data_IF_286819398103
#
_entry.id   IF_286819398103
#
_cell.length_a   1.000
_cell.length_b   1.000
_cell.length_c   1.000
_cell.angle_alpha   90.00
_cell.angle_beta   90.00
_cell.angle_gamma   90.00
#
_symmetry.space_group_name_H-M   'P 1'
#
loop_
_entity.id
_entity.type
_entity.pdbx_description
1 polymer ?
#
# COMPACT_ATOMS: atom_id res chain seq x y z
N UNK A 1 19.68 59.91 -34.94
CA UNK A 1 18.79 60.05 -34.57
C UNK A 1 17.17 58.70 -34.66
N UNK A 2 16.19 59.61 -34.99
CA UNK A 2 15.00 58.41 -34.67
C UNK A 2 15.09 56.83 -35.55
N UNK A 3 15.87 56.62 -35.90
CA UNK A 3 16.23 54.65 -36.20
C UNK A 3 16.97 54.44 -35.60
N UNK A 4 17.69 55.24 -35.09
CA UNK A 4 18.98 54.79 -33.90
C UNK A 4 18.36 54.40 -33.08
N UNK A 5 17.89 55.56 -32.14
CA UNK A 5 16.21 55.42 -30.94
C UNK A 5 15.71 53.93 -31.04
N UNK A 6 15.20 53.99 -32.21
CA UNK A 6 14.16 52.58 -32.23
C UNK A 6 14.96 51.54 -32.40
N UNK A 7 15.86 51.38 -33.27
CA UNK A 7 17.43 49.72 -32.95
C UNK A 7 17.41 49.99 -31.70
N UNK A 8 18.43 50.73 -31.06
CA UNK A 8 18.08 50.52 -29.27
C UNK A 8 17.15 50.20 -28.58
N UNK A 9 16.05 50.73 -28.53
CA UNK A 9 14.62 50.65 -27.67
C UNK A 9 14.51 48.55 -27.91
N UNK A 10 14.46 48.05 -29.13
CA UNK A 10 14.41 46.81 -29.74
C UNK A 10 15.05 46.04 -29.13
N UNK A 11 16.42 46.51 -29.52
CA UNK A 11 18.13 45.17 -28.93
C UNK A 11 17.63 45.63 -27.10
N UNK A 12 17.42 46.54 -26.44
CA UNK A 12 17.26 46.49 -24.97
C UNK A 12 15.81 45.67 -24.81
N UNK A 13 14.78 45.62 -25.73
CA UNK A 13 13.54 44.83 -25.14
C UNK A 13 14.12 43.51 -25.45
N UNK A 14 14.83 42.87 -26.58
CA UNK A 14 14.91 41.82 -26.81
C UNK A 14 16.10 41.42 -25.34
N UNK A 15 16.96 41.96 -24.93
CA UNK A 15 17.88 42.02 -24.19
C UNK A 15 17.52 41.42 -22.93
N UNK A 16 16.70 42.40 -22.47
CA UNK A 16 15.63 41.89 -21.34
C UNK A 16 14.56 40.73 -21.58
N UNK A 17 14.00 40.38 -22.29
CA UNK A 17 12.88 38.96 -22.99
C UNK A 17 14.46 38.01 -22.56
N UNK A 18 15.30 38.04 -23.31
CA UNK A 18 16.18 37.27 -23.31
C UNK A 18 16.95 36.59 -21.97
N UNK A 19 17.24 37.60 -21.06
CA UNK A 19 17.46 37.66 -19.60
C UNK A 19 16.35 36.70 -18.64
N UNK A 20 15.27 37.25 -19.32
CA UNK A 20 13.92 36.80 -18.29
C UNK A 20 14.03 35.38 -18.41
N UNK A 21 13.83 34.86 -19.88
CA UNK A 21 14.36 33.34 -20.22
C UNK A 21 15.42 32.89 -19.48
N UNK A 22 16.84 32.85 -19.54
CA UNK A 22 17.39 33.04 -18.91
C UNK A 22 17.53 32.49 -17.53
N UNK A 23 16.12 33.43 -16.31
CA UNK A 23 16.59 33.39 -15.58
C UNK A 23 15.18 32.27 -15.17
N UNK A 24 14.18 32.31 -16.04
CA UNK A 24 13.28 30.93 -15.79
C UNK A 24 13.81 29.53 -15.63
N UNK A 25 15.24 29.27 -16.34
CA UNK A 25 15.68 28.19 -16.50
C UNK A 25 16.82 28.52 -15.20
N UNK A 26 17.63 29.01 -14.58
CA UNK A 26 17.75 29.04 -13.15
C UNK A 26 17.10 29.00 -12.28
N UNK A 27 15.73 29.57 -11.92
CA UNK A 27 15.08 29.16 -10.68
C UNK A 27 14.73 27.77 -10.99
N UNK A 28 14.21 27.43 -12.41
CA UNK A 28 14.19 25.82 -12.52
C UNK A 28 14.98 24.75 -11.78
N UNK A 29 16.13 25.47 -12.47
CA UNK A 29 17.57 24.14 -11.49
C UNK A 29 17.67 24.82 -10.19
N UNK A 30 17.75 25.54 -9.55
CA UNK A 30 17.05 26.19 -8.40
C UNK A 30 15.96 25.17 -7.66
N UNK A 31 15.57 24.73 -7.86
CA UNK A 31 14.00 23.83 -7.56
C UNK A 31 14.13 22.35 -7.35
N UNK A 32 15.41 22.12 -8.29
CA UNK A 32 15.59 20.54 -8.07
C UNK A 32 16.02 20.78 -6.47
N UNK A 33 16.73 20.80 -5.94
CA UNK A 33 16.44 20.60 -4.69
C UNK A 33 17.46 19.15 -4.34
N UNK A 34 16.98 18.57 -3.27
CA UNK A 34 17.89 17.29 -3.08
C UNK A 34 16.82 16.07 -4.08
N UNK A 35 17.92 15.39 -5.29
CA UNK A 35 17.41 14.18 -5.57
C UNK A 35 17.60 12.92 -5.37
N UNK A 36 16.57 12.62 -4.99
CA UNK A 36 16.54 11.10 -5.20
C UNK A 36 15.79 10.39 -6.52
N UNK A 37 15.30 8.66 -6.51
CA UNK A 37 15.18 8.25 -7.30
C UNK A 37 12.82 8.24 -7.78
N UNK A 38 12.98 8.94 -6.89
CA UNK A 38 11.42 9.55 -6.89
C UNK A 38 10.53 10.59 -8.53
N UNK A 39 9.60 9.75 -9.41
CA UNK A 39 9.17 10.84 -10.50
C UNK A 39 8.92 12.08 -10.07
N UNK A 40 9.23 13.04 -8.39
CA UNK A 40 8.79 14.01 -8.84
C UNK A 40 10.51 14.76 -9.32
N UNK A 41 11.36 13.96 -8.46
CA UNK A 41 12.68 14.27 -8.61
C UNK A 41 13.12 14.44 -10.40
N UNK A 42 12.48 13.12 -11.01
CA UNK A 42 12.93 13.06 -12.41
C UNK A 42 12.02 13.94 -13.61
N UNK A 43 10.70 13.88 -12.83
CA UNK A 43 10.28 15.58 -13.41
C UNK A 43 10.89 16.83 -13.50
N UNK A 44 11.32 17.27 -12.17
CA UNK A 44 12.02 18.74 -11.78
C UNK A 44 13.19 18.46 -12.98
N UNK A 45 13.89 17.67 -12.78
CA UNK A 45 15.37 17.18 -13.43
C UNK A 45 15.43 17.79 -15.13
N UNK A 46 14.00 16.57 -15.58
CA UNK A 46 13.54 16.86 -17.03
C UNK A 46 13.03 18.26 -17.43
N UNK A 47 12.51 18.84 -16.72
CA UNK A 47 12.09 20.27 -16.60
C UNK A 47 13.29 21.34 -17.00
N UNK A 48 13.72 21.32 -16.18
CA UNK A 48 14.76 22.03 -16.16
C UNK A 48 16.13 21.82 -17.04
N UNK A 49 16.28 21.11 -17.65
CA UNK A 49 17.07 20.56 -18.91
C UNK A 49 16.45 20.85 -20.21
N UNK A 50 14.99 20.22 -20.21
CA UNK A 50 13.97 21.02 -21.40
C UNK A 50 14.31 22.28 -21.27
N UNK A 51 14.02 23.59 -19.99
CA UNK A 51 14.03 24.36 -20.27
C UNK A 51 15.30 25.17 -20.92
N UNK A 52 16.53 24.51 -20.28
CA UNK A 52 18.01 24.98 -20.99
C UNK A 52 17.98 25.01 -22.23
N UNK A 53 17.16 23.39 -22.92
CA UNK A 53 18.05 23.09 -23.99
C UNK A 53 16.76 23.71 -25.03
N UNK A 54 15.78 24.55 -24.66
CA UNK A 54 14.88 25.65 -25.29
C UNK A 54 15.51 26.69 -25.43
N UNK A 55 16.59 27.12 -24.60
CA UNK A 55 17.24 28.55 -25.04
C UNK A 55 18.07 28.33 -26.32
N UNK A 56 18.27 29.71 -26.70
CA UNK A 56 19.21 30.09 -28.11
C UNK A 56 20.60 30.51 -27.67
N UNK A 57 21.32 30.27 -28.37
CA UNK A 57 22.99 30.14 -27.92
C UNK A 57 23.32 31.57 -27.18
N UNK A 58 22.73 32.66 -27.40
CA UNK A 58 22.97 33.92 -26.60
C UNK A 58 22.05 34.00 -25.56
N UNK A 59 21.07 33.18 -25.39
CA UNK A 59 20.44 33.14 -23.85
C UNK A 59 20.86 31.97 -22.82
N UNK A 60 21.76 30.90 -23.62
CA UNK A 60 22.53 30.10 -22.97
C UNK A 60 23.78 30.97 -22.38
N UNK A 61 24.22 31.81 -22.88
CA UNK A 61 25.43 32.43 -22.22
C UNK A 61 25.35 33.50 -21.34
N UNK A 62 23.81 33.72 -21.21
CA UNK A 62 23.06 34.15 -19.78
C UNK A 62 23.10 33.32 -18.38
N UNK A 63 23.23 31.71 -18.72
CA UNK A 63 23.20 31.05 -17.63
C UNK A 63 24.68 30.88 -17.29
N UNK A 64 24.87 30.88 -15.59
CA UNK A 64 26.09 30.99 -15.39
C UNK A 64 26.78 29.44 -15.34
N UNK A 65 27.87 29.15 -15.87
CA UNK A 65 28.77 28.02 -15.93
C UNK A 65 28.40 27.15 -14.24
N UNK A 66 27.86 27.67 -13.15
CA UNK A 66 27.64 26.87 -11.70
C UNK A 66 26.49 26.56 -11.94
N UNK A 67 25.47 27.36 -12.39
CA UNK A 67 23.99 26.51 -12.24
C UNK A 67 23.90 25.80 -13.39
N UNK A 68 24.50 25.69 -14.75
CA UNK A 68 24.81 24.13 -15.49
C UNK A 68 25.32 23.21 -15.04
N UNK A 69 26.14 23.85 -14.08
CA UNK A 69 26.85 22.57 -13.43
C UNK A 69 26.34 21.85 -12.27
N UNK A 70 25.31 23.02 -11.65
CA UNK A 70 24.56 22.02 -10.64
C UNK A 70 23.55 21.22 -11.79
N UNK A 71 22.74 21.96 -12.76
CA UNK A 71 22.07 20.81 -13.68
C UNK A 71 22.41 19.17 -13.57
N UNK A 72 23.72 19.46 -14.38
CA UNK A 72 24.77 18.18 -14.52
C UNK A 72 24.68 17.17 -13.30
N UNK A 73 25.26 17.88 -12.52
CA UNK A 73 25.36 16.95 -11.11
C UNK A 73 24.13 16.45 -10.68
N UNK A 74 22.92 17.10 -10.98
CA UNK A 74 21.16 16.98 -10.37
C UNK A 74 21.17 15.77 -11.18
N UNK A 75 21.18 15.52 -12.46
CA UNK A 75 21.37 14.60 -13.70
C UNK A 75 22.05 13.36 -13.36
N UNK A 76 23.12 13.54 -12.77
CA UNK A 76 24.10 11.97 -12.31
C UNK A 76 23.36 11.68 -11.51
N UNK A 77 22.89 12.55 -10.37
CA UNK A 77 22.57 12.11 -9.13
C UNK A 77 21.55 11.50 -9.06
N UNK A 78 20.45 12.03 -10.07
CA UNK A 78 18.97 11.03 -10.45
C UNK A 78 19.21 9.90 -10.95
N UNK A 79 20.43 9.69 -12.49
CA UNK A 79 20.79 8.77 -12.84
C UNK A 79 21.62 7.67 -11.48
N UNK A 80 22.75 7.75 -10.46
CA UNK A 80 23.07 7.10 -9.79
C UNK A 80 21.99 6.41 -8.47
N UNK A 81 20.95 7.31 -8.40
CA UNK A 81 20.04 7.15 -7.26
C UNK A 81 18.99 6.17 -7.90
N UNK A 82 18.84 6.02 -9.17
CA UNK A 82 18.13 4.65 -9.97
C UNK A 82 18.49 4.10 -10.03
N UNK A 83 20.13 4.10 -10.49
CA UNK A 83 20.94 2.44 -10.20
C UNK A 83 20.86 1.88 -8.57
N UNK A 84 21.19 2.66 -8.16
CA UNK A 84 21.14 2.15 -6.53
C UNK A 84 19.81 1.99 -6.03
N UNK A 85 18.74 2.49 -6.59
CA UNK A 85 17.50 1.62 -6.61
C UNK A 85 17.24 0.67 -7.76
N UNK A 86 17.98 -0.12 -8.49
CA UNK A 86 17.69 -1.18 -9.56
C UNK A 86 18.90 -1.78 -8.37
N UNK A 87 19.58 -1.19 -8.43
CA UNK A 87 21.35 -2.44 -7.48
C UNK A 87 20.53 -3.06 -6.22
N UNK A 88 19.59 -2.44 -5.20
CA UNK A 88 19.19 -2.63 -4.27
C UNK A 88 17.58 -3.96 -4.45
N UNK A 89 16.91 -3.65 -5.93
CA UNK A 89 16.34 -4.38 -6.14
C UNK A 89 17.02 -5.90 -7.18
N UNK A 90 18.82 -5.48 -7.58
CA UNK A 90 19.36 -6.63 -7.89
C UNK A 90 20.36 -7.88 -6.91
N UNK A 91 20.30 -6.69 -5.76
CA UNK A 91 20.91 -7.55 -4.83
C UNK A 91 20.45 -8.81 -3.82
N UNK A 92 18.76 -8.24 -4.32
CA UNK A 92 17.26 -9.19 -3.35
C UNK A 92 17.15 -9.64 -4.69
N UNK A 93 17.45 -10.58 -5.35
CA UNK A 93 17.53 -11.55 -6.63
C UNK A 93 17.20 -12.56 -4.85
N UNK A 94 16.48 -13.48 -5.11
CA UNK A 94 15.72 -13.80 -3.56
C UNK A 94 15.98 -15.30 -4.73
N UNK A 95 16.80 -15.81 -3.64
CA UNK A 95 16.98 -17.43 -3.85
C UNK A 95 15.65 -17.91 -3.74
N UNK A 96 15.22 -18.36 -5.09
CA UNK A 96 13.92 -19.10 -5.40
C UNK A 96 12.70 -18.56 -4.94
N UNK A 97 12.28 -17.54 -5.60
CA UNK A 97 10.92 -16.69 -5.72
C UNK A 97 9.97 -17.58 -5.51
N UNK A 98 10.17 -19.18 -5.73
CA UNK A 98 8.87 -20.14 -5.77
C UNK A 98 8.53 -20.67 -4.28
N UNK A 99 10.13 -20.46 -3.45
CA UNK A 99 9.96 -20.80 -1.76
C UNK A 99 8.94 -20.08 -1.18
N UNK A 100 8.99 -18.46 -1.30
CA UNK A 100 8.71 -17.42 0.08
C UNK A 100 7.06 -17.09 -1.00
N UNK A 101 6.17 -17.06 -0.18
CA UNK A 101 4.41 -16.89 -0.92
C UNK A 101 4.24 -15.96 0.20
N UNK A 102 3.06 -14.69 -0.27
CA UNK A 102 2.72 -13.42 0.39
C UNK A 102 0.79 -13.96 -0.52
N UNK A 103 -0.46 -14.07 0.73
CA UNK A 103 -1.52 -13.95 0.28
C UNK A 103 -1.93 -13.58 1.15
N UNK A 104 -2.98 -12.70 0.71
CA UNK A 104 -4.28 -12.34 1.14
C UNK A 104 -5.27 -13.53 1.38
N UNK A 105 -5.99 -13.58 2.43
CA UNK A 105 -7.04 -14.20 2.81
C UNK A 105 -8.52 -13.83 1.89
N UNK A 106 -8.76 -12.97 1.47
CA UNK A 106 -9.38 -12.42 0.25
C UNK A 106 -8.49 -11.77 -1.34
N UNK A 107 -9.08 -11.84 -2.33
CA UNK A 107 -8.84 -10.98 -3.81
C UNK A 107 -9.55 -9.41 -3.73
N UNK A 108 -10.28 -9.36 -2.91
CA UNK A 108 -10.99 -8.01 -2.62
C UNK A 108 -11.71 -7.76 -1.04
N UNK A 109 -11.80 -6.46 -0.96
CA UNK A 109 -12.34 -6.20 0.22
C UNK A 109 -13.15 -4.78 0.23
N UNK A 110 -13.74 -3.90 1.08
CA UNK A 110 -14.52 -2.59 0.83
C UNK A 110 -14.23 -2.39 2.29
N UNK A 111 -14.33 -1.16 2.63
CA UNK A 111 -14.27 -0.31 3.89
C UNK A 111 -14.95 1.35 3.32
N UNK A 112 -15.83 1.83 4.15
CA UNK A 112 -16.56 3.38 4.21
C UNK A 112 -15.52 3.92 4.13
N UNK A 113 -16.01 5.22 3.19
CA UNK A 113 -14.72 6.47 3.26
C UNK A 113 -15.28 7.22 4.54
N UNK A 114 -13.75 7.44 4.86
CA UNK A 114 -13.78 8.39 5.99
C UNK A 114 -13.26 7.43 7.55
N UNK A 115 -13.90 6.70 7.07
CA UNK A 115 -13.24 5.63 8.55
C UNK A 115 -12.77 4.94 8.51
N UNK A 116 -11.24 4.79 9.46
CA UNK A 116 -10.01 4.06 9.64
C UNK A 116 -10.67 3.04 9.89
N UNK A 117 -10.46 2.03 9.36
CA UNK A 117 -8.99 1.36 8.94
C UNK A 117 -8.66 0.24 9.58
N UNK A 118 -9.31 -0.88 8.70
CA UNK A 118 -8.88 -2.31 9.05
C UNK A 118 -7.26 -2.59 8.71
N UNK A 119 -6.70 -3.09 9.51
CA UNK A 119 -5.11 -3.27 9.49
C UNK A 119 -4.90 -4.57 8.59
N UNK A 120 -4.91 -4.75 7.47
CA UNK A 120 -4.89 -5.40 6.30
C UNK A 120 -2.96 -6.62 6.75
N UNK A 121 -2.48 -6.33 7.59
CA UNK A 121 -1.76 -6.69 7.73
C UNK A 121 -1.89 -8.48 8.49
N UNK A 122 -3.10 -8.02 9.14
CA UNK A 122 -3.79 -9.50 9.75
C UNK A 122 -4.47 -10.43 8.90
N UNK A 123 -4.80 -10.19 7.86
CA UNK A 123 -5.60 -10.65 6.91
C UNK A 123 -4.48 -11.13 5.72
N UNK A 124 -3.58 -11.00 5.56
CA UNK A 124 -2.33 -11.49 4.47
C UNK A 124 -1.01 -12.91 5.39
N UNK A 125 -1.23 -13.83 5.39
CA UNK A 125 -0.11 -14.95 5.27
C UNK A 125 0.79 -14.62 4.45
N UNK A 126 2.11 -14.78 5.11
CA UNK A 126 3.48 -14.80 4.42
C UNK A 126 4.06 -15.70 4.93
N UNK A 127 5.38 -16.79 4.05
CA UNK A 127 6.10 -17.88 4.85
C UNK A 127 6.82 -17.68 5.63
N UNK A 128 6.80 -18.39 6.44
CA UNK A 128 7.70 -18.40 8.35
C UNK A 128 9.07 -17.82 7.95
N UNK A 129 9.43 -17.05 8.54
CA UNK A 129 10.74 -16.32 8.70
C UNK A 129 10.93 -15.15 7.61
N UNK A 130 9.59 -14.83 6.51
CA UNK A 130 9.54 -13.61 5.75
C UNK A 130 9.15 -12.71 6.92
N UNK A 131 9.08 -11.46 6.20
CA UNK A 131 8.57 -10.33 6.97
C UNK A 131 8.22 -9.07 5.72
N UNK A 132 7.19 -8.61 6.15
CA UNK A 132 6.84 -6.93 4.99
C UNK A 132 7.68 -6.56 5.34
N UNK A 133 8.03 -5.25 4.29
CA UNK A 133 8.99 -4.32 3.98
C UNK A 133 8.28 -3.33 3.27
N UNK A 134 7.15 -3.58 2.50
CA UNK A 134 6.78 -2.18 1.75
C UNK A 134 5.22 -2.89 1.73
N UNK A 135 4.36 -1.53 1.78
CA UNK A 135 3.17 -1.39 1.43
C UNK A 135 3.03 -0.44 0.33
N UNK A 136 2.41 -0.44 -0.54
CA UNK A 136 1.83 0.59 -1.42
C UNK A 136 0.47 0.70 -2.18
N UNK A 137 -0.20 1.86 -2.12
CA UNK A 137 -1.33 1.76 -2.46
C UNK A 137 -1.25 2.21 -4.77
N UNK A 138 -2.22 1.64 -5.09
CA UNK A 138 -2.46 2.20 -6.87
C UNK A 138 -2.93 3.67 -6.79
N UNK A 139 -3.68 4.28 -5.90
CA UNK A 139 -4.31 5.82 -6.07
C UNK A 139 -4.05 6.24 -4.62
N UNK A 140 -3.20 7.06 -4.05
CA UNK A 140 -3.47 7.45 -2.73
C UNK A 140 -4.97 8.45 -2.34
N UNK A 141 -5.38 8.89 -3.77
CA UNK A 141 -6.26 10.15 -3.79
C UNK A 141 -7.86 8.78 -3.21
N UNK A 142 -7.22 7.64 -3.73
CA UNK A 142 -9.02 6.55 -2.90
C UNK A 142 -8.72 6.20 -2.04
N UNK A 143 -7.56 5.92 -1.60
CA UNK A 143 -6.93 4.78 -0.34
C UNK A 143 -5.58 5.29 -0.04
N UNK A 144 -5.08 5.32 1.40
CA UNK A 144 -4.02 5.20 1.63
C UNK A 144 -3.55 4.03 2.60
N UNK A 145 -2.24 3.62 2.35
CA UNK A 145 -1.89 2.33 3.23
C UNK A 145 -0.79 2.79 4.48
N UNK A 146 -0.81 2.75 5.58
CA UNK A 146 0.37 2.77 6.15
C UNK A 146 2.10 1.88 6.15
N UNK A 147 3.05 1.74 6.56
CA UNK A 147 3.95 1.09 6.51
C UNK A 147 3.57 -0.34 8.13
N UNK A 148 2.35 -0.15 8.36
CA UNK A 148 1.91 -1.32 9.04
C UNK A 148 0.67 -1.96 8.51
N UNK A 149 0.91 -1.97 7.30
CA UNK A 149 -0.96 -2.19 6.75
C UNK A 149 -2.39 -1.38 7.32
N UNK A 150 -2.13 -0.30 7.48
CA UNK A 150 -3.39 0.14 8.12
C UNK A 150 -4.04 0.75 7.19
N UNK A 151 -5.01 0.57 6.39
CA UNK A 151 -5.46 1.75 5.22
C UNK A 151 -6.77 2.69 5.69
N UNK A 152 -6.88 3.44 4.71
CA UNK A 152 -7.69 4.58 5.41
C UNK A 152 -8.47 4.51 3.71
N UNK A 153 -9.52 5.24 4.27
CA UNK A 153 -10.31 5.59 2.45
C UNK A 153 -10.60 6.78 2.87
N UNK A 154 -9.95 7.61 1.55
CA UNK A 154 -10.37 8.96 1.22
C UNK A 154 -11.26 9.17 0.63
N UNK A 155 -11.64 8.71 -0.73
CA UNK A 155 -12.84 9.17 -1.76
C UNK A 155 -13.26 7.85 -2.30
N UNK A 156 -14.25 7.71 -2.37
CA UNK A 156 -15.30 6.70 -3.38
C UNK A 156 -14.60 6.51 -4.16
N UNK A 157 -14.54 5.12 -4.36
CA UNK A 157 -13.66 4.47 -5.53
C UNK A 157 -13.21 3.39 -5.48
N UNK A 158 -11.95 2.43 -6.23
CA UNK A 158 -11.19 1.50 -6.07
C UNK A 158 -9.69 1.88 -6.37
N UNK A 159 -8.89 1.03 -5.47
CA UNK A 159 -7.69 1.11 -5.50
C UNK A 159 -7.02 0.16 -4.91
N UNK A 160 -5.83 -0.77 -6.01
CA UNK A 160 -5.05 -1.76 -5.10
C UNK A 160 -3.88 -1.37 -4.18
N UNK A 161 -4.12 -2.27 -2.85
CA UNK A 161 -2.96 -2.47 -2.38
C UNK A 161 -2.02 -3.71 -2.52
N UNK A 162 -0.92 -3.30 -2.99
CA UNK A 162 0.24 -3.85 -2.60
C UNK A 162 1.18 -4.30 -1.70
N UNK A 163 1.63 -5.26 -1.17
CA UNK A 163 2.54 -5.65 -0.32
C UNK A 163 3.46 -6.59 -0.37
N UNK A 164 4.98 -6.14 -0.51
CA UNK A 164 6.19 -6.70 -0.36
C UNK A 164 6.96 -7.28 0.94
N UNK A 165 7.19 -8.35 0.55
CA UNK A 165 8.52 -8.99 1.54
C UNK A 165 9.71 -8.95 1.27
N UNK A 166 10.31 -8.97 2.42
CA UNK A 166 11.90 -8.98 2.12
C UNK A 166 12.86 -9.78 1.41
N UNK A 167 11.81 -11.49 1.24
CA UNK A 167 12.40 -12.06 0.86
C UNK A 167 11.51 -12.26 -0.89
N UNK A 168 11.32 -10.96 -1.56
CA UNK A 168 10.50 -10.37 -2.53
C UNK A 168 9.16 -11.07 -2.91
N UNK A 169 8.62 -11.82 -2.10
CA UNK A 169 6.92 -12.18 -2.22
C UNK A 169 6.09 -10.34 -2.47
N UNK A 170 5.31 -10.95 -3.47
CA UNK A 170 4.25 -10.46 -3.64
C UNK A 170 2.62 -10.34 -3.52
N UNK A 171 2.00 -9.98 -2.70
CA UNK A 171 0.67 -9.84 -2.87
C UNK A 171 0.18 -8.65 -3.28
N UNK A 172 -1.68 -8.98 -3.82
CA UNK A 172 -1.96 -7.65 -3.76
C UNK A 172 -3.38 -7.72 -3.26
N UNK A 173 -4.22 -7.10 -2.98
CA UNK A 173 -6.07 -6.88 -2.97
C UNK A 173 -6.26 -5.67 -3.45
N UNK A 174 -7.54 -5.51 -3.95
CA UNK A 174 -8.50 -4.42 -4.09
C UNK A 174 -9.06 -4.06 -3.68
N UNK A 175 -8.92 -3.09 -3.14
CA UNK A 175 -9.88 -2.20 -1.88
C UNK A 175 -10.99 -1.18 -2.48
N UNK A 176 -12.28 -1.58 -2.47
CA UNK A 176 -13.22 -0.56 -2.82
C UNK A 176 -13.79 0.56 -1.55
N UNK A 177 -13.62 1.69 -1.83
CA UNK A 177 -14.23 2.72 -0.79
C UNK A 177 -15.60 2.90 -1.41
N UNK A 178 -16.79 2.62 -0.03
CA UNK A 178 -18.47 2.73 -0.03
C UNK A 178 -18.61 4.33 0.64
N UNK A 179 -19.29 4.91 -0.05
CA UNK A 179 -19.92 5.70 0.86
C UNK A 179 -20.78 5.62 1.94
N UNK A 180 -21.44 4.14 1.34
CA UNK A 180 -22.36 3.85 2.91
C UNK A 180 -21.30 2.65 4.07
N UNK A 181 -22.24 2.60 5.07
CA UNK A 181 -21.00 1.42 5.74
C UNK A 181 -21.12 0.39 5.06
N UNK A 182 -20.05 -0.05 5.80
CA UNK A 182 -19.95 -1.76 4.86
C UNK A 182 -20.42 -2.74 5.89
N UNK A 183 -21.26 -3.72 5.43
CA UNK A 183 -21.59 -4.29 6.79
C UNK A 183 -21.02 -6.30 6.58
N UNK A 184 -20.86 -6.82 7.05
CA UNK A 184 -20.15 -8.20 7.15
C UNK A 184 -21.53 -9.26 6.46
N UNK A 185 -21.05 -9.75 5.05
CA UNK A 185 -21.89 -10.31 4.07
C UNK A 185 -21.99 -11.80 4.18
N UNK A 186 -20.95 -12.13 5.10
CA UNK A 186 -20.31 -13.65 4.80
C UNK A 186 -19.34 -14.02 6.11
N UNK A 187 -19.58 -15.01 6.67
CA UNK A 187 -18.73 -15.70 8.06
C UNK A 187 -18.28 -16.91 7.27
N UNK A 188 -17.38 -17.21 7.28
CA UNK A 188 -16.86 -18.46 7.52
C UNK A 188 -15.53 -18.71 8.53
N UNK A 189 -15.36 -19.75 9.21
CA UNK A 189 -15.22 -20.36 10.10
C UNK A 189 -14.16 -21.58 9.70
N UNK A 190 -12.80 -21.40 10.20
CA UNK A 190 -12.14 -22.16 9.92
C UNK A 190 -10.95 -22.96 11.37
N UNK A 191 -10.46 -23.34 10.76
CA UNK A 191 -9.59 -24.12 12.15
C UNK A 191 -8.02 -23.20 11.71
N UNK A 192 -7.44 -22.46 12.95
CA UNK A 192 -6.63 -21.65 12.68
C UNK A 192 -5.38 -21.98 13.02
N UNK A 193 -5.03 -23.67 12.86
CA UNK A 193 -4.22 -23.96 12.89
C UNK A 193 -3.74 -24.47 11.38
N UNK A 194 -4.86 -25.33 10.90
CA UNK A 194 -4.83 -25.67 9.38
C UNK A 194 -5.50 -24.98 8.12
N UNK A 195 -6.12 -23.70 8.70
CA UNK A 195 -6.85 -23.14 7.63
C UNK A 195 -7.73 -23.55 7.22
N UNK A 196 -8.12 -25.05 7.34
CA UNK A 196 -9.56 -25.47 6.81
C UNK A 196 -10.67 -25.04 7.51
N UNK A 197 -11.30 -25.22 6.44
CA UNK A 197 -13.11 -24.67 6.87
C UNK A 197 -13.39 -25.18 7.71
N UNK A 198 -14.15 -25.05 8.80
CA UNK A 198 -14.41 -26.13 9.73
C UNK A 198 -16.11 -26.09 10.11
N UNK A 199 -17.15 -26.92 9.70
CA UNK A 199 -18.40 -26.87 10.05
C UNK A 199 -18.58 -27.99 10.82
N UNK A 200 -17.98 -29.34 11.57
CA UNK A 200 -18.27 -30.06 12.30
C UNK A 200 -16.76 -30.48 12.63
N UNK A 201 -16.65 -30.63 13.84
CA UNK A 201 -15.14 -31.59 14.67
C UNK A 201 -15.94 -32.34 15.99
N UNK A 202 -14.56 -33.52 16.41
CA UNK A 202 -14.38 -33.87 17.24
C UNK A 202 -13.12 -33.81 18.53
N UNK A 203 -13.43 -33.67 19.40
CA UNK A 203 -12.57 -33.79 20.47
C UNK A 203 -12.43 -34.45 21.52
N UNK A 204 -11.65 -35.12 22.05
CA UNK A 204 -11.73 -35.60 23.25
C UNK A 204 -11.70 -34.84 24.31
N UNK A 205 -12.46 -35.19 25.35
CA UNK A 205 -12.28 -34.23 27.06
C UNK A 205 -10.82 -33.45 27.11
N UNK A 206 -11.16 -32.59 27.68
CA UNK A 206 -9.58 -31.46 28.44
C UNK A 206 -9.32 -30.86 26.55
N UNK A 207 -9.40 -31.48 25.62
CA UNK A 207 -8.76 -31.06 24.44
C UNK A 207 -9.48 -29.43 23.90
N UNK A 208 -8.78 -28.84 22.99
CA UNK A 208 -8.94 -27.21 22.80
C UNK A 208 -8.85 -27.49 21.49
N UNK A 209 -9.35 -26.62 20.49
CA UNK A 209 -9.59 -26.26 19.20
C UNK A 209 -9.42 -24.90 18.71
N UNK A 210 -8.76 -24.22 17.90
CA UNK A 210 -8.78 -22.66 17.81
C UNK A 210 -9.72 -22.59 16.76
N UNK A 211 -10.34 -21.27 16.67
CA UNK A 211 -11.31 -21.11 15.24
C UNK A 211 -10.32 -19.46 14.83
N UNK A 212 -9.52 -19.60 14.06
CA UNK A 212 -10.15 -18.43 13.01
C UNK A 212 -11.29 -17.97 12.57
N UNK A 213 -11.14 -16.60 12.09
CA UNK A 213 -12.65 -16.07 11.60
C UNK A 213 -12.00 -15.61 10.58
N UNK A 214 -12.91 -15.91 9.23
CA UNK A 214 -12.88 -15.15 8.26
C UNK A 214 -14.23 -14.21 7.90
N UNK A 215 -14.13 -13.12 7.34
CA UNK A 215 -15.28 -12.31 7.22
C UNK A 215 -15.27 -11.92 5.57
N UNK A 216 -16.55 -11.50 4.61
CA UNK A 216 -16.62 -10.95 3.70
C UNK A 216 -17.73 -9.32 3.56
N UNK A 217 -17.19 -7.92 3.78
CA UNK A 217 -15.51 -8.13 3.28
C UNK A 217 -14.98 -8.03 4.66
N UNK A 218 -13.01 -8.59 4.83
CA UNK A 218 -12.59 -8.73 5.76
C UNK A 218 -12.50 -7.34 6.69
N UNK A 219 -12.18 -6.49 5.96
CA UNK A 219 -12.60 -4.97 6.43
C UNK A 219 -13.74 -4.62 7.11
N UNK A 220 -14.78 -5.58 7.47
CA UNK A 220 -16.08 -5.29 7.95
C UNK A 220 -15.50 -4.78 9.31
N UNK A 221 -16.31 -3.45 9.94
CA UNK A 221 -16.20 -2.77 11.40
C UNK A 221 -17.07 -3.98 12.20
N UNK A 222 -17.69 -5.04 11.59
CA UNK A 222 -18.43 -5.51 12.36
C UNK A 222 -18.08 -6.75 13.50
N UNK A 223 -18.06 -6.65 15.02
CA UNK A 223 -17.63 -7.66 15.67
C UNK A 223 -17.62 -8.97 15.84
N UNK A 224 -16.94 -9.89 15.60
CA UNK A 224 -17.18 -10.94 15.97
C UNK A 224 -17.14 -11.51 17.35
N UNK A 225 -18.71 -12.32 17.50
CA UNK A 225 -19.03 -12.72 18.84
C UNK A 225 -18.74 -14.41 18.96
N UNK A 226 -18.57 -14.98 19.46
CA UNK A 226 -19.10 -16.31 20.21
C UNK A 226 -19.57 -16.66 20.78
N UNK A 227 -20.95 -17.90 21.19
CA UNK A 227 -22.03 -18.61 21.66
C UNK A 227 -21.69 -20.03 21.47
N UNK A 228 -21.67 -20.73 22.79
CA UNK A 228 -21.83 -22.49 22.91
C UNK A 228 -23.45 -22.82 23.19
N UNK A 229 -23.88 -23.23 22.51
CA UNK A 229 -25.29 -23.79 22.73
C UNK A 229 -25.34 -24.40 23.70
N UNK A 230 -24.42 -25.49 24.14
CA UNK A 230 -24.08 -26.24 25.10
C UNK A 230 -22.91 -26.01 26.51
N UNK A 231 -22.75 -24.64 27.41
CA UNK A 231 -21.57 -25.10 28.02
C UNK A 231 -20.91 -25.63 28.71
N UNK A 232 -21.60 -26.65 28.90
CA UNK A 232 -21.42 -27.61 30.07
C UNK A 232 -20.73 -28.74 29.13
N UNK A 233 -21.00 -29.36 27.51
CA UNK A 233 -20.40 -29.89 26.77
C UNK A 233 -18.93 -29.23 25.86
N UNK A 234 -19.10 -27.80 25.73
CA UNK A 234 -18.35 -27.26 25.17
C UNK A 234 -17.96 -25.60 25.50
N UNK A 235 -17.03 -25.20 26.04
CA UNK A 235 -17.39 -23.69 26.02
C UNK A 235 -15.91 -23.20 25.13
N UNK A 236 -16.69 -22.19 25.13
CA UNK A 236 -15.65 -20.87 23.62
C UNK A 236 -15.44 -19.52 24.18
N UNK A 237 -14.54 -19.24 23.71
CA UNK A 237 -13.89 -17.82 24.60
C UNK A 237 -14.01 -17.03 23.36
N UNK A 238 -13.90 -15.73 23.59
CA UNK A 238 -14.48 -14.37 22.56
C UNK A 238 -13.24 -14.43 21.44
N UNK A 239 -11.80 -15.38 21.91
CA UNK A 239 -10.48 -15.78 20.82
C UNK A 239 -10.93 -16.69 20.03
N UNK A 240 -12.21 -17.25 20.36
CA UNK A 240 -12.77 -18.36 19.63
C UNK A 240 -11.70 -19.52 19.93
N UNK A 241 -11.31 -19.96 20.60
CA UNK A 241 -10.93 -20.85 21.98
C UNK A 241 -11.79 -21.82 22.29
N UNK A 242 -12.43 -22.79 21.69
CA UNK A 242 -12.74 -23.94 21.91
C UNK A 242 -12.33 -25.17 23.24
N UNK A 243 -12.44 -25.61 24.13
CA UNK A 243 -12.67 -26.38 25.11
C UNK A 243 -13.56 -27.41 25.20
N UNK A 244 -13.23 -28.64 24.87
CA UNK A 244 -14.12 -29.92 25.47
C UNK A 244 -14.16 -29.78 27.03
N UNK A 245 -15.44 -30.16 27.54
CA UNK A 245 -15.67 -30.13 28.89
C UNK A 245 -16.25 -31.45 29.06
N UNK A 246 -16.85 -32.31 28.48
CA UNK A 246 -17.86 -33.48 28.79
C UNK A 246 -18.32 -33.84 28.05
N UNK A 247 -18.36 -35.11 27.52
CA UNK A 247 -18.86 -36.07 26.32
C UNK A 247 -20.36 -35.73 26.00
N UNK A 248 -20.63 -35.73 24.87
CA UNK A 248 -21.45 -34.72 24.13
C UNK A 248 -21.91 -33.63 23.08
N UNK A 249 -22.78 -33.42 22.43
CA UNK A 249 -23.23 -32.60 21.47
C UNK A 249 -23.01 -30.70 21.75
N UNK A 250 -22.24 -30.02 20.92
CA UNK A 250 -22.60 -28.83 21.23
C UNK A 250 -22.61 -27.82 20.18
N UNK A 251 -23.21 -26.94 19.69
CA UNK A 251 -23.05 -26.03 18.35
C UNK A 251 -22.20 -25.07 19.41
N UNK A 252 -20.91 -24.37 18.40
CA UNK A 252 -20.95 -23.06 18.79
C UNK A 252 -21.40 -22.25 17.52
N UNK A 253 -21.97 -21.07 18.22
CA UNK A 253 -22.32 -20.00 17.07
C UNK A 253 -21.28 -19.03 17.00
N UNK A 254 -20.76 -18.49 15.83
CA UNK A 254 -19.80 -17.65 15.30
C UNK A 254 -20.90 -16.01 14.60
N UNK A 255 -21.05 -15.07 14.79
CA UNK A 255 -21.74 -13.61 14.79
C UNK A 255 -21.26 -12.73 14.27
N UNK A 256 -21.50 -12.27 13.08
CA UNK A 256 -20.47 -10.81 13.29
C UNK A 256 -21.58 -10.11 11.93
N UNK A 257 -21.98 -8.63 12.50
CA UNK A 257 -23.39 -8.40 12.26
C UNK A 257 -24.52 -8.90 12.05
N UNK A 258 -24.85 -8.71 11.37
CA UNK A 258 -26.46 -9.66 10.93
C UNK A 258 -26.07 -11.77 10.29
N UNK A 259 -25.00 -11.34 10.17
CA UNK A 259 -24.72 -13.08 9.86
C UNK A 259 -23.79 -14.18 10.90
N UNK A 260 -24.20 -15.58 10.21
CA UNK A 260 -23.26 -16.78 11.42
C UNK A 260 -23.40 -17.24 10.96
N UNK A 261 -22.29 -18.38 11.36
CA UNK A 261 -21.82 -19.42 10.88
C UNK A 261 -21.78 -20.51 11.90
N UNK A 262 -22.08 -21.76 11.98
CA UNK A 262 -21.95 -22.97 12.88
C UNK A 262 -21.08 -24.17 12.91
N UNK A 263 -20.48 -24.39 13.94
CA UNK A 263 -19.43 -25.52 14.33
C UNK A 263 -20.50 -26.31 14.77
N UNK A 264 -20.46 -27.18 14.86
CA UNK A 264 -20.86 -29.06 15.84
C UNK A 264 -20.03 -29.19 16.32
N UNK A 265 -19.83 -29.38 17.51
CA UNK A 265 -18.67 -29.78 18.29
C UNK A 265 -19.39 -31.32 18.50
N UNK A 266 -18.36 -32.37 18.98
CA UNK A 266 -18.92 -33.85 19.22
C UNK A 266 -17.69 -33.94 20.42
N UNK A 267 -18.00 -34.09 21.27
CA UNK A 267 -16.89 -34.46 22.50
C UNK A 267 -17.20 -36.03 22.90
N UNK A 268 -15.62 -36.83 23.00
CA UNK A 268 -15.94 -37.90 23.41
C UNK A 268 -15.26 -38.33 24.60
#
# INVERSE_FOLDING_TARGET
DALDAAAKAEAEKKAKEDAAKADAVKKAIAAIGKVDASEDSKAKVEAARKAYAALTEDQKKLVEASQLKLLTEAEAAYQQAVEESKKTTEETKPEDATKYVAKFSAKSTSIQKRKSSTNLAKDIAITAGDKIVKWKTSNKKVVTVTNKGKITGKKVGKATITVTTDKGAKASITVYVKAKKVATKKVTVKNAKTDRVVKKATLKKGKKLTLKVVTNPITTPDKVTFKSSKKSVATVTNKGVIKAKKKGKATIIVKSGKKTAKVQITVK
#
